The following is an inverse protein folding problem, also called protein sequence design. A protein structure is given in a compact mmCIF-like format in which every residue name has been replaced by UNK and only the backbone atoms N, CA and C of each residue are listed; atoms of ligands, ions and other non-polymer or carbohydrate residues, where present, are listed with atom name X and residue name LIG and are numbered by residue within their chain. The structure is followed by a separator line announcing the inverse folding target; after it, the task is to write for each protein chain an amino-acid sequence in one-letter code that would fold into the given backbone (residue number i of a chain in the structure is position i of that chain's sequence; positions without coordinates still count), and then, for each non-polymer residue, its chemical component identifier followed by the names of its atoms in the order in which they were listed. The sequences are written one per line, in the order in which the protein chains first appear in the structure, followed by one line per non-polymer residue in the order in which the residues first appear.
data_IF_878980177510
#
_entry.id   IF_878980177510
#
_cell.length_a   1.000
_cell.length_b   1.000
_cell.length_c   1.000
_cell.angle_alpha   90.00
_cell.angle_beta   90.00
_cell.angle_gamma   90.00
#
_symmetry.space_group_name_H-M   'P 1'
#
loop_
_entity.id
_entity.type
_entity.pdbx_description
1 polymer ?
#
# COMPACT_ATOMS: atom_id res chain seq x y z
N UNK A 1 -11.19 5.21 -65.06
CA UNK A 1 -10.50 5.92 -63.59
C UNK A 1 -11.45 5.79 -62.91
N UNK A 2 -11.07 4.35 -61.76
CA UNK A 2 -11.76 4.24 -60.45
C UNK A 2 -11.99 4.76 -59.34
N UNK A 3 -13.91 4.59 -59.45
CA UNK A 3 -15.04 5.16 -58.37
C UNK A 3 -14.74 4.39 -57.42
N UNK A 4 -13.86 4.28 -55.98
CA UNK A 4 -14.59 2.97 -54.69
C UNK A 4 -14.99 3.79 -54.29
N UNK A 5 -16.54 3.31 -54.10
CA UNK A 5 -17.25 3.47 -53.04
C UNK A 5 -16.63 2.05 -51.42
N UNK A 6 -16.76 2.96 -50.76
CA UNK A 6 -16.71 1.62 -49.27
C UNK A 6 -17.63 1.59 -48.49
N UNK A 7 -18.66 0.87 -48.18
CA UNK A 7 -20.05 0.60 -47.65
C UNK A 7 -19.22 0.22 -46.36
N UNK A 8 -19.63 0.40 -45.10
CA UNK A 8 -19.29 -0.15 -43.86
C UNK A 8 -20.80 -0.68 -43.40
N UNK A 9 -20.24 -2.12 -43.17
CA UNK A 9 -21.54 -3.11 -43.38
C UNK A 9 -21.06 -3.43 -41.46
N UNK A 10 -22.04 -3.22 -40.79
CA UNK A 10 -22.26 -3.33 -39.18
C UNK A 10 -22.68 -4.99 -39.39
N UNK A 11 -21.70 -5.48 -38.45
CA UNK A 11 -21.96 -7.18 -38.57
C UNK A 11 -21.92 -7.54 -36.75
N UNK A 12 -23.01 -7.83 -36.59
CA UNK A 12 -23.36 -8.82 -34.83
C UNK A 12 -23.32 -9.53 -34.97
N UNK A 13 -22.67 -10.31 -33.74
CA UNK A 13 -22.29 -11.44 -33.54
C UNK A 13 -23.82 -12.52 -32.78
N UNK A 14 -24.66 -13.03 -33.94
CA UNK A 14 -25.19 -13.76 -32.91
C UNK A 14 -24.89 -15.54 -33.43
N UNK A 15 -24.78 -16.25 -32.27
CA UNK A 15 -25.03 -17.65 -31.96
C UNK A 15 -23.93 -18.94 -32.94
N UNK A 16 -23.62 -19.15 -32.24
CA UNK A 16 -23.03 -20.68 -32.42
C UNK A 16 -23.16 -21.96 -31.94
N UNK A 17 -22.96 -23.59 -32.14
CA UNK A 17 -24.25 -23.81 -31.28
C UNK A 17 -22.89 -25.24 -31.07
N UNK A 18 -23.55 -25.49 -29.61
CA UNK A 18 -23.43 -27.11 -28.90
C UNK A 18 -22.69 -28.25 -30.11
N UNK A 19 -21.51 -28.27 -29.99
CA UNK A 19 -21.47 -29.74 -30.43
C UNK A 19 -20.63 -30.66 -29.41
N UNK A 20 -20.95 -31.92 -29.18
CA UNK A 20 -20.79 -32.93 -28.46
C UNK A 20 -19.52 -33.71 -29.21
N UNK A 21 -18.04 -33.62 -27.91
CA UNK A 21 -17.15 -34.56 -28.28
C UNK A 21 -16.93 -35.73 -27.96
N UNK A 22 -16.82 -37.42 -29.16
CA UNK A 22 -16.27 -38.28 -28.11
C UNK A 22 -14.56 -38.55 -28.06
N UNK A 23 -14.61 -39.64 -27.74
CA UNK A 23 -13.03 -40.02 -26.91
C UNK A 23 -12.03 -40.08 -28.29
N UNK A 24 -10.54 -40.34 -27.67
CA UNK A 24 -9.31 -40.86 -28.13
C UNK A 24 -9.00 -40.21 -29.63
N UNK A 25 -7.85 -39.79 -29.55
CA UNK A 25 -6.46 -39.92 -29.51
C UNK A 25 -5.17 -39.22 -29.34
N UNK A 26 -4.17 -39.44 -29.35
CA UNK A 26 -2.41 -38.76 -29.34
C UNK A 26 -2.47 -38.26 -30.44
N UNK A 27 -2.44 -37.04 -30.37
CA UNK A 27 -1.32 -36.00 -31.55
C UNK A 27 -1.24 -34.80 -30.72
N UNK A 28 0.11 -34.37 -30.34
CA UNK A 28 0.76 -33.51 -30.41
C UNK A 28 0.76 -32.04 -31.00
N UNK A 29 -0.69 -31.31 -31.11
CA UNK A 29 -0.72 -29.99 -31.75
C UNK A 29 -0.12 -28.95 -30.97
N UNK A 30 0.33 -27.94 -31.36
CA UNK A 30 1.04 -26.59 -31.21
C UNK A 30 -0.63 -25.65 -30.94
N UNK A 31 -1.07 -25.58 -30.06
CA UNK A 31 -1.95 -24.25 -29.67
C UNK A 31 -1.56 -23.11 -29.79
N UNK A 32 -1.42 -22.53 -31.39
CA UNK A 32 -1.18 -20.99 -31.15
C UNK A 32 -2.35 -20.33 -30.79
N UNK A 33 -2.06 -19.77 -29.24
CA UNK A 33 -2.87 -18.75 -28.69
C UNK A 33 -2.54 -17.23 -29.23
N UNK A 34 -3.64 -17.51 -30.21
CA UNK A 34 -4.03 -15.74 -31.12
C UNK A 34 -4.26 -14.75 -29.66
N UNK A 35 -3.16 -13.82 -29.57
CA UNK A 35 -3.03 -13.54 -28.73
C UNK A 35 -3.41 -11.93 -29.52
N UNK A 36 -4.51 -11.79 -29.39
CA UNK A 36 -4.81 -10.50 -29.81
C UNK A 36 -4.31 -9.25 -29.11
N UNK A 37 -3.02 -8.73 -29.60
CA UNK A 37 -2.52 -7.47 -29.27
C UNK A 37 -3.11 -6.63 -29.98
N UNK A 38 -3.78 -5.86 -28.98
CA UNK A 38 -4.61 -4.61 -29.79
C UNK A 38 -3.26 -3.92 -30.38
N UNK A 39 -2.91 -3.86 -31.28
CA UNK A 39 -1.24 -3.09 -31.65
C UNK A 39 -1.56 -1.48 -32.41
N UNK A 40 -3.10 -1.43 -32.50
CA UNK A 40 -3.81 0.16 -33.25
C UNK A 40 -3.39 1.16 -32.09
N UNK A 41 -3.14 1.34 -30.57
CA UNK A 41 -3.06 2.33 -30.03
C UNK A 41 -2.24 2.62 -29.72
N UNK A 42 -0.75 2.20 -29.64
CA UNK A 42 0.59 2.84 -29.74
C UNK A 42 0.82 3.94 -30.48
N UNK A 43 0.40 4.17 -31.47
CA UNK A 43 0.99 5.40 -32.61
C UNK A 43 -0.34 6.64 -32.82
N UNK A 44 -0.49 7.15 -31.85
CA UNK A 44 -1.13 8.63 -31.70
C UNK A 44 -0.73 9.11 -30.68
N UNK A 45 0.35 10.06 -30.52
CA UNK A 45 0.81 10.98 -29.62
C UNK A 45 -0.65 11.92 -29.22
N UNK A 46 -1.59 11.15 -28.53
CA UNK A 46 -2.41 12.05 -27.95
C UNK A 46 -1.67 13.35 -26.81
N UNK A 47 -2.19 14.58 -27.16
CA UNK A 47 -1.30 15.91 -26.98
C UNK A 47 -1.24 15.44 -24.81
N UNK A 48 -0.05 14.94 -24.59
CA UNK A 48 -0.29 14.75 -22.79
C UNK A 48 0.02 16.17 -22.32
N UNK A 49 -1.41 16.22 -21.39
CA UNK A 49 -1.43 17.59 -20.76
C UNK A 49 -0.22 17.65 -20.16
N UNK A 50 0.61 19.03 -19.81
CA UNK A 50 1.17 19.11 -18.87
C UNK A 50 1.40 18.63 -17.52
N UNK A 51 1.90 17.48 -16.85
CA UNK A 51 1.45 17.22 -15.66
C UNK A 51 0.80 15.80 -15.52
N UNK A 52 0.37 14.92 -17.12
CA UNK A 52 0.68 13.68 -16.86
C UNK A 52 1.51 12.36 -17.69
N UNK A 53 2.00 11.77 -16.94
CA UNK A 53 2.15 10.37 -17.65
C UNK A 53 1.20 9.27 -18.26
N UNK A 54 2.06 8.70 -19.32
CA UNK A 54 1.14 7.74 -20.42
C UNK A 54 1.50 6.22 -20.23
N UNK A 55 1.17 4.98 -20.44
CA UNK A 55 1.78 4.00 -20.80
C UNK A 55 2.22 3.54 -19.80
N UNK A 56 2.12 2.37 -19.52
CA UNK A 56 2.84 1.62 -18.41
C UNK A 56 4.49 1.23 -18.54
N UNK A 57 4.83 1.83 -19.96
CA UNK A 57 6.24 2.16 -19.76
C UNK A 57 7.14 3.41 -18.83
N UNK A 58 6.45 4.33 -19.68
CA UNK A 58 6.46 5.68 -18.62
C UNK A 58 6.39 5.06 -17.29
N UNK A 59 5.19 4.93 -16.63
CA UNK A 59 5.27 4.29 -15.30
C UNK A 59 6.14 3.68 -14.73
N UNK A 60 6.72 2.76 -15.60
CA UNK A 60 8.13 1.81 -15.07
C UNK A 60 9.49 2.70 -15.08
N UNK A 61 9.60 3.46 -15.46
CA UNK A 61 10.55 4.40 -15.48
C UNK A 61 10.62 5.66 -14.71
N UNK A 62 9.36 5.66 -14.28
CA UNK A 62 8.96 6.85 -13.50
C UNK A 62 9.27 6.09 -11.97
N UNK A 63 8.72 4.52 -11.98
CA UNK A 63 8.82 3.91 -10.44
C UNK A 63 9.92 3.41 -10.36
N UNK A 64 10.70 3.04 -11.91
CA UNK A 64 12.53 2.63 -11.46
C UNK A 64 13.02 3.83 -10.48
N UNK A 65 12.97 5.36 -11.19
CA UNK A 65 13.48 6.05 -10.74
C UNK A 65 13.38 6.67 -9.56
N UNK A 66 11.76 6.19 -9.16
CA UNK A 66 11.75 6.13 -7.21
C UNK A 66 12.56 5.95 -6.56
N UNK A 67 13.03 4.42 -7.17
CA UNK A 67 13.69 3.89 -5.71
C UNK A 67 14.92 4.09 -5.47
N UNK A 68 14.97 5.34 -5.46
CA UNK A 68 16.46 5.81 -4.73
C UNK A 68 15.64 7.16 -3.32
N UNK A 69 14.84 7.65 -3.48
CA UNK A 69 14.27 8.41 -3.17
C UNK A 69 14.80 7.85 -1.47
N UNK A 70 15.61 9.30 -1.13
CA UNK A 70 16.02 9.75 -0.12
C UNK A 70 14.74 9.81 1.37
N UNK A 71 14.93 9.61 2.65
CA UNK A 71 13.82 9.82 3.53
C UNK A 71 13.63 11.62 3.52
N UNK A 72 14.71 12.16 3.28
CA UNK A 72 14.13 14.05 3.58
C UNK A 72 13.47 14.15 2.20
N UNK A 73 13.93 13.54 0.95
CA UNK A 73 12.60 13.82 -0.53
C UNK A 73 11.26 12.91 -0.31
N UNK A 74 10.96 11.95 0.64
CA UNK A 74 10.16 11.02 0.97
C UNK A 74 8.73 12.48 1.56
N UNK A 75 9.59 13.11 2.90
CA UNK A 75 9.25 13.79 3.67
C UNK A 75 8.63 15.03 2.89
N UNK A 76 9.64 15.74 1.43
CA UNK A 76 9.20 16.71 1.16
C UNK A 76 7.97 16.53 -0.29
N UNK A 77 8.00 15.40 -0.57
CA UNK A 77 6.91 14.76 -1.44
C UNK A 77 5.73 14.57 -1.01
N UNK A 78 5.38 14.46 0.45
CA UNK A 78 4.37 14.17 1.64
C UNK A 78 4.00 15.22 1.67
N UNK A 79 4.90 16.62 1.59
CA UNK A 79 4.65 17.75 2.25
C UNK A 79 3.58 18.43 1.41
N UNK A 80 4.34 18.13 -0.08
CA UNK A 80 3.83 19.13 -1.43
C UNK A 80 2.20 18.16 -2.00
N UNK A 81 2.17 16.96 -1.15
CA UNK A 81 1.03 16.25 -1.49
C UNK A 81 -0.11 16.59 -0.39
N UNK A 82 0.23 16.47 0.80
CA UNK A 82 -0.59 16.81 1.98
C UNK A 82 -1.24 18.15 1.74
N UNK A 83 -0.57 19.43 1.26
CA UNK A 83 -0.64 20.66 1.34
C UNK A 83 -1.85 21.17 0.56
N UNK A 84 -1.72 20.33 -0.95
CA UNK A 84 -3.22 20.16 -1.97
C UNK A 84 -3.79 19.72 -1.45
N UNK A 85 -3.62 18.55 -0.69
CA UNK A 85 -5.18 17.86 0.39
C UNK A 85 -5.98 18.72 0.87
N UNK A 86 -4.98 19.68 1.92
CA UNK A 86 -5.26 20.17 3.12
C UNK A 86 -6.20 21.46 2.62
N UNK A 87 -5.37 22.24 1.66
CA UNK A 87 -6.05 23.37 0.65
C UNK A 87 -7.49 22.97 0.25
N UNK A 88 -7.42 21.63 -0.41
CA UNK A 88 -9.05 21.22 -1.03
C UNK A 88 -9.96 20.49 0.13
N UNK A 89 -9.78 20.82 1.38
CA UNK A 89 -10.58 20.48 2.04
C UNK A 89 -10.76 18.71 1.95
N UNK A 90 -8.99 17.64 1.76
CA UNK A 90 -9.31 16.76 1.26
C UNK A 90 -8.99 15.90 2.61
N UNK A 91 -9.54 14.94 3.42
CA UNK A 91 -9.18 14.47 4.45
C UNK A 91 -8.07 13.15 3.64
N UNK A 92 -7.25 13.00 4.54
CA UNK A 92 -6.11 12.14 3.99
C UNK A 92 -5.78 11.31 5.48
N UNK A 93 -4.58 10.20 5.12
CA UNK A 93 -4.50 9.48 6.32
C UNK A 93 -2.74 8.56 5.84
N UNK A 94 -1.86 9.15 5.97
CA UNK A 94 -0.49 8.52 5.95
C UNK A 94 -0.60 6.89 6.70
N UNK A 95 -0.25 5.80 5.63
CA UNK A 95 -0.51 4.79 5.59
C UNK A 95 0.60 3.67 5.33
N UNK A 96 0.84 2.26 5.57
CA UNK A 96 1.80 1.76 4.81
C UNK A 96 3.22 1.54 5.82
N UNK A 97 4.32 1.39 5.16
CA UNK A 97 5.39 1.30 5.68
C UNK A 97 5.77 2.71 6.37
N UNK A 98 5.48 3.29 5.36
CA UNK A 98 6.14 5.22 5.74
C UNK A 98 5.36 5.93 7.16
N UNK A 99 3.75 5.41 7.11
CA UNK A 99 3.44 5.98 8.26
C UNK A 99 4.05 5.06 9.97
N UNK A 100 5.08 3.57 9.42
CA UNK A 100 5.51 3.40 10.94
C UNK A 100 6.84 4.30 10.68
N UNK A 101 8.10 4.68 9.90
CA UNK A 101 8.79 5.76 9.76
C UNK A 101 8.41 6.61 10.27
N UNK A 102 7.49 7.64 10.08
CA UNK A 102 6.77 8.69 10.87
C UNK A 102 6.32 8.44 12.48
N UNK A 103 6.78 7.35 12.94
CA UNK A 103 6.47 7.31 14.35
C UNK A 103 7.85 6.57 14.85
N UNK A 104 9.09 6.95 13.76
CA UNK A 104 10.38 5.92 14.61
C UNK A 104 10.76 4.77 13.93
N UNK A 105 10.24 4.35 13.02
CA UNK A 105 10.54 2.86 12.83
C UNK A 105 11.57 2.99 12.01
N UNK A 106 12.82 2.14 12.24
CA UNK A 106 14.15 2.59 11.29
C UNK A 106 14.16 1.55 10.20
N UNK A 107 14.31 1.89 8.84
CA UNK A 107 14.66 1.08 7.87
C UNK A 107 13.94 2.21 6.06
N UNK A 108 14.56 1.45 5.26
CA UNK A 108 14.29 2.56 4.01
C UNK A 108 13.16 2.00 3.30
N UNK A 109 12.51 3.16 3.19
CA UNK A 109 11.06 3.06 1.78
C UNK A 109 11.60 3.88 0.88
N UNK A 110 10.40 3.79 -0.27
CA UNK A 110 10.50 3.97 -1.53
C UNK A 110 9.56 4.49 -2.00
N UNK A 111 8.76 4.39 -1.56
CA UNK A 111 7.25 5.02 -1.51
C UNK A 111 6.37 5.65 -0.59
N UNK A 112 5.50 6.43 -0.80
CA UNK A 112 4.04 6.68 0.08
C UNK A 112 2.69 6.61 -0.15
N UNK A 113 2.45 5.61 0.84
CA UNK A 113 0.95 5.35 0.50
C UNK A 113 0.44 6.14 1.38
N UNK A 114 -1.12 6.90 1.25
CA UNK A 114 -1.87 7.35 1.42
C UNK A 114 -2.98 7.03 1.73
N UNK A 115 -4.11 6.62 2.52
CA UNK A 115 -5.21 6.89 2.61
C UNK A 115 -6.50 7.97 2.10
N UNK A 116 -7.07 8.06 1.46
CA UNK A 116 -8.00 9.14 0.69
C UNK A 116 -9.59 8.57 1.25
N UNK A 117 -10.45 9.15 1.63
CA UNK A 117 -12.15 8.45 1.52
C UNK A 117 -12.17 8.47 -0.01
N UNK A 118 -13.08 7.13 -0.61
CA UNK A 118 -13.42 6.93 -1.97
C UNK A 118 -14.83 8.16 -2.35
N UNK A 119 -14.87 8.50 -1.47
CA UNK A 119 -15.96 9.65 -2.04
C UNK A 119 -15.34 11.13 -3.05
N UNK A 120 -13.88 10.41 -2.72
CA UNK A 120 -12.97 11.27 -3.33
C UNK A 120 -13.17 11.28 -4.91
N UNK A 121 -13.53 9.79 -5.04
CA UNK A 121 -13.63 9.62 -6.39
C UNK A 121 -15.15 9.64 -7.22
N UNK A 122 -15.88 10.36 -6.43
CA UNK A 122 -17.49 10.44 -6.69
C UNK A 122 -17.52 10.02 -7.58
N UNK A 123 -19.00 10.29 -8.67
CA UNK A 123 -19.44 9.59 -10.38
C UNK A 123 -18.32 9.40 -10.83
N UNK A 124 -17.76 10.36 -10.44
CA UNK A 124 -16.44 10.49 -11.96
C UNK A 124 -15.34 10.19 -12.05
N UNK A 125 -14.73 9.09 -11.75
CA UNK A 125 -13.32 8.29 -11.48
C UNK A 125 -12.52 9.09 -11.82
N UNK A 126 -12.56 10.63 -12.66
CA UNK A 126 -11.84 11.84 -13.10
C UNK A 126 -11.42 12.73 -12.47
N UNK A 127 -12.61 12.47 -11.06
CA UNK A 127 -12.43 13.74 -10.44
C UNK A 127 -11.13 14.45 -9.20
N UNK A 128 -10.58 12.95 -8.66
CA UNK A 128 -8.84 13.16 -8.00
C UNK A 128 -8.22 13.94 -9.14
N UNK A 129 -8.09 13.86 -10.15
CA UNK A 129 -7.18 14.25 -11.03
C UNK A 129 -7.04 15.68 -11.35
N UNK A 130 -8.56 16.26 -10.91
CA UNK A 130 -8.87 17.90 -11.09
C UNK A 130 -7.63 18.32 -9.57
N UNK A 131 -7.78 17.26 -8.56
CA UNK A 131 -7.14 17.74 -7.17
C UNK A 131 -5.87 18.22 -7.52
N UNK A 132 -5.22 17.89 -7.90
CA UNK A 132 -3.74 17.98 -8.43
C UNK A 132 -3.33 18.68 -9.94
N UNK A 133 -4.33 19.25 -10.48
CA UNK A 133 -3.85 20.59 -11.73
C UNK A 133 -3.04 20.87 -12.25
N UNK A 134 -3.39 21.65 -11.03
CA UNK A 134 -2.27 22.98 -11.04
C UNK A 134 -0.96 22.91 -10.18
N UNK A 135 -0.43 21.40 -10.00
CA UNK A 135 0.66 21.60 -9.39
C UNK A 135 1.19 20.50 -10.13
N UNK A 136 2.38 21.80 -11.13
CA UNK A 136 3.43 21.21 -12.07
C UNK A 136 4.52 20.00 -11.67
N UNK A 137 4.76 20.19 -10.28
CA UNK A 137 5.69 19.08 -9.62
C UNK A 137 4.89 17.25 -9.58
N UNK A 138 3.82 17.54 -10.22
CA UNK A 138 3.16 16.29 -10.13
C UNK A 138 3.00 15.68 -11.07
N UNK A 139 3.05 14.52 -11.63
CA UNK A 139 2.78 13.88 -12.38
C UNK A 139 1.30 12.40 -12.04
N UNK A 140 0.86 12.68 -12.84
CA UNK A 140 -0.49 12.29 -12.63
C UNK A 140 -1.09 11.24 -14.03
N UNK A 141 -1.46 10.11 -13.63
CA UNK A 141 -1.66 8.64 -14.77
C UNK A 141 -2.52 9.83 -15.88
N UNK A 142 -2.07 9.66 -17.09
CA UNK A 142 -3.50 10.00 -18.18
C UNK A 142 -4.79 9.24 -17.61
N UNK A 143 -5.86 10.11 -18.24
CA UNK A 143 -7.33 9.59 -18.14
C UNK A 143 -7.62 8.11 -18.86
N UNK A 144 -6.72 7.62 -20.00
CA UNK A 144 -6.74 6.21 -20.43
C UNK A 144 -6.22 5.34 -19.63
N UNK A 145 -5.40 5.84 -18.66
CA UNK A 145 -4.27 4.61 -18.10
C UNK A 145 -5.82 4.43 -16.62
N UNK A 146 -6.73 5.58 -15.79
CA UNK A 146 -7.58 5.36 -14.96
C UNK A 146 -8.47 4.28 -14.92
N UNK A 147 -8.65 3.75 -16.28
CA UNK A 147 -9.58 3.07 -16.42
C UNK A 147 -9.01 1.39 -16.00
N UNK A 148 -7.40 1.00 -15.50
CA UNK A 148 -6.88 -0.01 -15.58
C UNK A 148 -6.88 -0.62 -14.00
N UNK A 149 -7.51 -1.51 -14.22
CA UNK A 149 -7.57 -2.77 -13.15
C UNK A 149 -7.75 -2.29 -11.65
N UNK A 150 -7.22 -1.70 -11.22
CA UNK A 150 -7.11 -0.66 -9.74
C UNK A 150 -7.53 0.45 -9.60
N UNK A 151 -9.18 0.42 -8.92
CA UNK A 151 -10.15 1.71 -9.22
C UNK A 151 -9.66 2.09 -7.55
N UNK A 152 -9.51 1.64 -6.70
CA UNK A 152 -8.77 1.39 -5.38
C UNK A 152 -7.59 1.94 -5.06
N UNK A 153 -6.41 2.07 -5.99
CA UNK A 153 -5.49 2.55 -6.26
C UNK A 153 -5.03 3.58 -7.50
N UNK A 154 -4.77 4.86 -6.85
CA UNK A 154 -4.25 5.58 -8.25
C UNK A 154 -2.61 6.15 -7.39
N UNK A 155 -1.45 6.10 -8.21
CA UNK A 155 -0.04 6.14 -8.14
C UNK A 155 0.16 8.15 -8.95
N UNK A 156 0.94 8.71 -8.12
CA UNK A 156 1.24 10.02 -8.55
C UNK A 156 2.97 9.48 -8.44
N UNK A 157 3.76 10.70 -9.31
CA UNK A 157 5.19 10.67 -8.87
C UNK A 157 5.19 12.73 -8.84
N UNK A 158 6.35 12.66 -7.98
CA UNK A 158 6.02 13.89 -7.26
C UNK A 158 7.44 14.20 -7.10
N UNK A 159 7.93 15.36 -7.85
CA UNK A 159 9.00 16.01 -8.48
C UNK A 159 9.77 17.01 -7.11
N UNK A 160 11.11 16.32 -6.41
CA UNK A 160 11.18 17.07 -5.19
C UNK A 160 12.68 17.27 -5.37
N UNK A 161 12.79 18.43 -5.27
CA UNK A 161 14.46 18.70 -5.33
C UNK A 161 14.76 19.55 -5.72
N UNK A 162 15.74 20.71 -6.06
CA UNK A 162 15.77 22.01 -7.09
C UNK A 162 16.38 21.59 -8.52
N UNK A 163 16.12 22.29 -9.24
CA UNK A 163 16.08 22.28 -10.64
C UNK A 163 17.26 22.30 -10.85
N UNK A 164 17.52 23.97 -10.29
CA UNK A 164 19.05 24.55 -10.20
C UNK A 164 20.43 23.98 -9.02
N UNK A 165 19.93 23.22 -8.75
CA UNK A 165 21.13 22.66 -7.56
C UNK A 165 21.96 21.08 -7.60
N UNK A 166 22.91 21.02 -8.26
CA UNK A 166 23.12 19.82 -8.11
C UNK A 166 23.36 18.80 -6.75
N UNK A 167 23.94 19.26 -6.03
CA UNK A 167 24.02 18.65 -4.78
C UNK A 167 22.35 18.36 -4.24
N UNK A 168 21.13 18.55 -5.05
CA UNK A 168 20.00 18.47 -4.86
C UNK A 168 19.13 17.80 -5.86
N UNK A 169 19.96 17.36 -6.68
CA UNK A 169 19.34 17.36 -8.09
C UNK A 169 17.83 16.81 -8.07
N UNK A 170 16.54 17.11 -8.77
CA UNK A 170 15.36 17.11 -9.08
C UNK A 170 14.95 15.26 -9.04
N UNK A 171 14.21 14.52 -7.83
CA UNK A 171 14.14 12.85 -8.11
C UNK A 171 12.59 12.89 -7.92
N UNK A 172 11.75 11.82 -8.34
CA UNK A 172 10.97 11.81 -8.77
C UNK A 172 10.38 10.39 -7.60
N UNK A 173 9.22 11.10 -6.54
CA UNK A 173 9.00 10.45 -5.43
C UNK A 173 7.65 9.92 -5.69
N UNK A 174 7.57 8.19 -5.55
CA UNK A 174 6.17 7.88 -5.98
C UNK A 174 5.34 8.20 -4.38
N UNK A 175 3.78 8.74 -5.03
CA UNK A 175 2.73 8.46 -4.23
C UNK A 175 1.70 7.86 -4.40
N UNK A 176 1.37 6.81 -3.45
CA UNK A 176 -0.12 5.91 -4.10
C UNK A 176 -0.87 6.45 -3.40
N UNK A 177 -2.02 6.59 -3.28
CA UNK A 177 -3.46 7.18 -3.16
C UNK A 177 -4.06 5.78 -3.15
N UNK A 178 -4.56 5.50 -2.14
CA UNK A 178 -5.69 4.40 -1.61
C UNK A 178 -6.91 4.39 -1.27
N UNK A 179 -7.69 4.47 -2.16
CA UNK A 179 -9.22 5.34 -1.79
C UNK A 179 -9.68 3.94 -0.41
N UNK A 180 -10.01 4.40 0.29
CA UNK A 180 -10.79 3.76 1.36
C UNK A 180 -12.60 4.49 1.64
N UNK A 181 -13.53 3.37 2.20
CA UNK A 181 -14.15 3.96 2.72
C UNK A 181 -15.46 2.81 2.29
N UNK A 182 -17.19 2.88 2.58
CA UNK A 182 -18.04 2.30 2.40
C UNK A 182 -18.87 2.93 1.16
N UNK A 183 -19.29 2.08 0.21
CA UNK A 183 -19.82 2.21 -1.10
C UNK A 183 -20.61 1.10 -0.74
N UNK A 184 -21.71 1.69 -0.77
CA UNK A 184 -23.39 1.15 -0.94
C UNK A 184 -24.03 1.19 -2.49
N UNK A 185 -22.87 2.18 -3.43
CA UNK A 185 -23.35 2.47 -4.74
C UNK A 185 -22.40 2.02 -6.03
N UNK A 186 -21.24 1.20 -5.63
CA UNK A 186 -20.73 0.70 -7.24
C UNK A 186 -21.15 -0.63 -6.87
N UNK A 187 -21.44 -1.32 -7.82
CA UNK A 187 -22.33 -2.26 -7.89
C UNK A 187 -21.39 -3.24 -8.29
N UNK A 188 -19.64 -2.66 -8.27
CA UNK A 188 -18.40 -3.67 -9.02
C UNK A 188 -18.15 -4.57 -7.87
N UNK A 189 -18.29 -5.99 -8.06
CA UNK A 189 -17.47 -6.68 -7.62
C UNK A 189 -15.58 -6.32 -7.30
N UNK A 190 -15.25 -5.46 -6.78
CA UNK A 190 -14.39 -4.89 -6.47
C UNK A 190 -14.04 -5.90 -5.52
N UNK A 191 -12.46 -6.31 -5.36
CA UNK A 191 -12.29 -7.00 -4.38
C UNK A 191 -11.38 -5.90 -3.33
N UNK A 192 -12.46 -5.78 -2.42
CA UNK A 192 -12.49 -5.07 -1.38
C UNK A 192 -11.85 -5.65 -0.21
N UNK A 193 -11.12 -6.93 -0.71
CA UNK A 193 -10.58 -8.04 0.38
C UNK A 193 -9.48 -7.79 1.15
N UNK A 194 -8.59 -6.61 1.03
CA UNK A 194 -7.18 -6.13 1.63
C UNK A 194 -7.52 -4.78 2.85
N UNK A 195 -8.33 -4.01 2.57
CA UNK A 195 -8.38 -2.76 3.47
C UNK A 195 -9.53 -2.75 4.40
N UNK A 196 -9.91 -2.61 5.70
CA UNK A 196 -11.18 -2.67 6.61
C UNK A 196 -12.20 -1.45 6.20
N UNK A 197 -13.34 -1.53 5.60
CA UNK A 197 -14.21 -0.38 5.72
C UNK A 197 -13.88 0.58 6.87
N UNK A 198 -13.23 1.94 6.50
CA UNK A 198 -13.61 2.80 7.68
C UNK A 198 -14.91 3.42 7.62
N UNK A 199 -15.88 3.30 8.12
CA UNK A 199 -17.19 3.83 8.29
C UNK A 199 -17.08 4.87 8.71
N UNK A 200 -15.90 5.49 9.81
CA UNK A 200 -15.33 6.77 9.93
C UNK A 200 -14.31 7.40 9.83
N UNK A 201 -13.91 7.84 8.46
CA UNK A 201 -12.26 8.06 8.11
C UNK A 201 -12.13 8.70 9.41
N UNK A 202 -12.06 9.80 9.56
CA UNK A 202 -11.41 10.87 10.22
C UNK A 202 -11.66 10.40 11.52
N UNK A 203 -12.06 9.68 12.44
CA UNK A 203 -11.96 8.95 13.89
C UNK A 203 -10.88 7.79 13.75
N UNK A 204 -10.36 7.59 12.52
CA UNK A 204 -9.33 6.31 12.28
C UNK A 204 -7.79 7.06 11.97
N UNK A 205 -7.93 8.04 12.16
CA UNK A 205 -6.18 8.84 11.99
C UNK A 205 -5.95 9.62 13.51
N UNK A 206 -4.66 9.27 13.31
CA UNK A 206 -4.26 9.84 14.83
C UNK A 206 -3.16 11.33 13.95
N UNK A 207 -3.28 12.14 14.61
CA UNK A 207 -2.15 13.43 14.42
C UNK A 207 -0.54 13.08 14.64
N UNK A 208 0.24 12.67 14.34
CA UNK A 208 1.38 12.14 14.44
C UNK A 208 2.44 13.46 14.55
N UNK A 209 3.29 13.41 15.17
CA UNK A 209 4.71 14.18 15.51
C UNK A 209 5.58 13.18 14.82
N UNK A 210 6.20 13.69 13.65
CA UNK A 210 7.27 12.83 13.29
C UNK A 210 9.21 13.48 13.64
N UNK A 211 9.16 12.04 13.95
CA UNK A 211 10.96 12.14 14.23
C UNK A 211 11.72 13.22 12.96
N UNK A 212 11.09 13.06 11.87
CA UNK A 212 11.93 13.40 10.50
C UNK A 212 11.29 14.40 10.23
N UNK A 213 10.09 15.46 10.67
CA UNK A 213 10.12 16.49 10.39
C UNK A 213 9.86 17.31 11.82
N UNK A 214 10.21 18.22 12.16
CA UNK A 214 9.87 19.29 13.28
C UNK A 214 9.26 20.23 12.75
N UNK A 215 9.20 20.08 12.09
CA UNK A 215 7.87 21.78 11.66
C UNK A 215 6.68 20.63 11.15
N UNK A 216 6.54 19.74 10.58
CA UNK A 216 4.98 19.34 10.64
C UNK A 216 4.18 18.24 10.72
N UNK A 217 3.25 18.00 11.61
CA UNK A 217 2.31 16.82 12.04
C UNK A 217 1.61 16.24 10.86
N UNK A 218 1.67 14.78 11.09
CA UNK A 218 0.89 14.04 9.99
C UNK A 218 -0.22 13.38 10.43
N UNK A 219 -1.25 13.28 9.43
CA UNK A 219 -2.88 12.53 10.16
C UNK A 219 -2.03 11.29 9.54
N UNK A 220 -2.10 10.08 10.67
CA UNK A 220 -1.81 9.12 10.25
C UNK A 220 -2.53 7.70 10.96
N UNK A 221 -3.00 6.70 9.64
CA UNK A 221 -3.84 5.73 9.85
C UNK A 221 -3.50 5.30 11.28
N UNK A 222 -4.71 4.68 12.06
CA UNK A 222 -4.48 3.92 13.54
C UNK A 222 -3.48 3.14 13.15
N UNK A 223 -2.49 2.87 14.56
CA UNK A 223 -2.15 1.52 14.32
C UNK A 223 -2.32 0.17 14.04
N UNK A 224 -3.84 0.09 14.32
CA UNK A 224 -4.80 -1.39 13.98
C UNK A 224 -4.95 -1.55 12.91
N UNK A 225 -5.29 -0.71 12.14
CA UNK A 225 -5.22 -0.61 10.60
C UNK A 225 -4.18 -0.70 10.69
N UNK A 226 -2.77 -0.31 10.34
CA UNK A 226 -2.17 -0.51 10.05
C UNK A 226 -1.18 -2.28 10.09
N UNK A 227 -1.24 -2.22 11.18
CA UNK A 227 -1.11 -3.81 11.76
C UNK A 227 -2.08 -5.27 10.74
N UNK A 228 -3.34 -4.68 10.91
CA UNK A 228 -4.47 -5.55 9.75
C UNK A 228 -3.98 -5.41 8.20
N UNK A 229 -3.56 -4.21 7.66
CA UNK A 229 -2.97 -4.06 6.06
C UNK A 229 -2.19 -5.21 6.08
N UNK A 230 -0.98 -4.98 7.17
CA UNK A 230 0.76 -5.86 6.79
C UNK A 230 0.19 -7.01 7.14
N UNK A 231 -0.59 -7.79 7.85
CA UNK A 231 -0.69 -8.95 7.96
C UNK A 231 -1.78 -9.31 6.67
N UNK A 232 -2.47 -8.37 6.14
CA UNK A 232 -3.31 -9.05 5.12
C UNK A 232 -1.73 -9.01 3.97
N UNK A 233 -0.89 -8.12 3.89
CA UNK A 233 -0.12 -8.48 2.81
C UNK A 233 1.27 -9.75 3.00
N UNK A 234 1.31 -10.48 4.60
CA UNK A 234 1.88 -11.11 4.88
C UNK A 234 1.30 -12.39 4.16
N UNK A 235 0.00 -12.34 3.90
CA UNK A 235 -0.93 -13.45 3.71
C UNK A 235 -0.63 -13.52 2.03
N UNK A 236 -0.38 -12.70 1.37
CA UNK A 236 -0.41 -12.24 -0.35
C UNK A 236 1.21 -12.54 -0.40
N UNK A 237 1.95 -12.13 0.28
CA UNK A 237 3.50 -11.84 0.34
C UNK A 237 3.64 -11.57 1.35
N UNK A 238 4.84 -13.21 1.59
CA UNK A 238 5.18 -13.09 3.00
C UNK A 238 6.82 -12.68 2.85
N UNK A 239 6.99 -11.35 3.35
CA UNK A 239 8.46 -10.59 3.07
C UNK A 239 8.86 -10.42 4.45
N UNK A 240 10.31 -10.36 4.57
CA UNK A 240 10.49 -10.17 5.64
C UNK A 240 10.47 -8.71 6.06
N UNK A 241 10.44 -7.92 4.96
CA UNK A 241 9.96 -6.64 5.68
C UNK A 241 8.70 -6.60 6.24
N UNK A 242 7.67 -7.12 6.02
CA UNK A 242 6.40 -6.84 6.75
C UNK A 242 6.32 -7.49 8.00
N UNK A 243 7.12 -8.50 7.87
CA UNK A 243 7.18 -9.32 9.23
C UNK A 243 7.82 -7.98 10.36
N UNK A 244 8.86 -7.90 9.86
CA UNK A 244 9.40 -6.61 10.92
C UNK A 244 8.58 -5.57 11.11
N UNK A 245 7.71 -5.21 10.20
CA UNK A 245 6.39 -4.04 10.24
C UNK A 245 5.78 -4.35 11.53
N UNK A 246 5.01 -5.64 11.40
CA UNK A 246 4.68 -6.14 12.51
C UNK A 246 5.09 -6.41 13.39
N UNK A 247 6.12 -6.59 13.66
CA UNK A 247 7.02 -6.82 14.76
C UNK A 247 7.08 -5.62 15.75
N UNK A 248 7.81 -4.32 14.89
CA UNK A 248 7.69 -3.22 15.13
C UNK A 248 6.38 -2.58 16.07
N UNK A 249 5.13 -2.64 15.51
CA UNK A 249 4.44 -2.76 15.74
C UNK A 249 3.71 -3.51 17.07
N UNK A 250 3.94 -4.49 17.22
CA UNK A 250 3.63 -5.66 18.10
C UNK A 250 4.50 -4.97 19.57
N UNK A 251 5.60 -4.69 19.13
CA UNK A 251 6.74 -4.78 20.75
C UNK A 251 7.01 -3.20 20.84
N UNK A 252 6.56 -1.98 20.50
CA UNK A 252 6.30 -0.51 20.52
C UNK A 252 5.28 0.15 20.93
N UNK A 253 3.94 -0.65 20.39
CA UNK A 253 3.00 -0.16 20.13
C UNK A 253 1.90 -0.93 20.43
N UNK A 254 1.72 -2.28 21.11
CA UNK A 254 0.59 -2.77 21.69
C UNK A 254 -0.59 -2.01 22.06
N UNK A 255 -0.53 -1.34 22.83
CA UNK A 255 -1.22 -0.32 24.01
C UNK A 255 -2.17 0.63 23.02
N UNK A 256 -1.45 0.46 21.93
CA UNK A 256 -2.15 1.61 20.96
C UNK A 256 -3.28 0.94 19.72
N UNK A 257 -2.48 0.00 19.67
CA UNK A 257 -3.54 -1.22 18.70
C UNK A 257 -4.34 -1.48 19.27
N UNK A 258 -4.99 -1.48 20.83
CA UNK A 258 -5.69 -1.82 21.33
C UNK A 258 -6.60 -3.25 21.85
N UNK A 259 -7.57 -4.08 21.20
CA UNK A 259 -7.46 -5.33 21.55
C UNK A 259 -7.70 -5.72 20.24
N UNK A 260 -6.32 -6.54 20.04
CA UNK A 260 -5.58 -7.57 18.85
C UNK A 260 -6.56 -8.83 18.48
N UNK A 261 -7.14 -8.90 19.84
CA UNK A 261 -8.44 -10.17 19.63
C UNK A 261 -9.61 -9.98 17.97
N UNK A 262 -9.63 -8.84 17.98
CA UNK A 262 -10.38 -8.37 17.32
C UNK A 262 -10.06 -8.55 15.64
N UNK A 263 -8.79 -8.68 15.37
CA UNK A 263 -8.08 -9.03 14.00
C UNK A 263 -8.46 -10.62 13.87
N UNK A 264 -8.79 -10.77 12.31
CA UNK A 264 -9.25 -12.07 11.82
C UNK A 264 -8.00 -13.27 12.35
N UNK A 265 -8.49 -14.04 12.49
CA UNK A 265 -7.66 -15.70 13.26
C UNK A 265 -6.78 -16.22 12.04
N UNK A 266 -7.58 -15.89 10.78
CA UNK A 266 -6.84 -16.69 9.67
C UNK A 266 -5.81 -15.60 9.76
N UNK A 267 -5.79 -14.32 9.75
CA UNK A 267 -4.74 -13.11 9.05
C UNK A 267 -3.23 -13.80 10.73
N UNK A 268 -3.79 -14.08 11.13
CA UNK A 268 -2.95 -14.48 12.76
C UNK A 268 -2.09 -15.64 12.90
N UNK A 269 -3.18 -16.17 11.93
CA UNK A 269 -2.28 -18.01 11.88
C UNK A 269 -1.53 -17.52 11.06
N UNK A 270 -1.50 -16.82 9.64
CA UNK A 270 -0.86 -16.78 8.43
C UNK A 270 0.30 -16.35 9.08
N UNK A 271 0.42 -15.30 9.79
CA UNK A 271 1.34 -14.87 10.24
C UNK A 271 2.50 -15.54 10.75
N UNK A 272 1.87 -15.94 11.81
CA UNK A 272 2.27 -17.88 12.66
C UNK A 272 3.68 -18.37 12.06
N UNK A 273 2.77 -18.47 10.93
CA UNK A 273 3.67 -19.64 9.74
C UNK A 273 4.77 -18.76 9.45
N UNK A 274 4.24 -18.03 8.57
CA UNK A 274 5.68 -17.20 7.61
C UNK A 274 6.33 -16.39 8.95
N UNK A 275 6.57 -16.24 10.18
CA UNK A 275 7.23 -16.08 11.04
C UNK A 275 8.16 -17.25 11.49
N UNK A 276 7.89 -18.24 11.53
CA UNK A 276 8.88 -19.18 12.30
C UNK A 276 9.28 -19.93 11.11
N UNK A 277 8.95 -19.71 9.82
CA UNK A 277 9.92 -20.07 8.59
C UNK A 277 11.10 -18.76 8.27
N UNK A 278 10.63 -17.62 8.61
CA UNK A 278 11.88 -16.69 8.35
C UNK A 278 12.59 -16.37 9.52
N UNK A 279 11.68 -16.22 10.80
CA UNK A 279 12.77 -15.83 12.19
C UNK A 279 12.54 -16.99 13.23
N UNK A 280 13.29 -18.19 13.35
CA UNK A 280 13.01 -19.57 13.94
C UNK A 280 13.52 -19.35 15.43
N UNK A 281 14.41 -17.96 15.79
CA UNK A 281 14.88 -18.06 16.88
C UNK A 281 14.99 -16.53 17.53
N UNK A 282 14.27 -15.75 16.94
CA UNK A 282 13.61 -14.73 17.73
C UNK A 282 12.54 -14.50 18.55
N UNK A 283 13.24 -15.05 20.09
CA UNK A 283 12.19 -14.93 21.31
C UNK A 283 11.17 -13.87 21.60
N UNK A 284 11.65 -12.94 21.47
CA UNK A 284 10.67 -11.55 21.76
C UNK A 284 9.44 -11.38 20.75
N UNK A 285 9.92 -11.69 19.60
CA UNK A 285 8.30 -12.06 18.68
C UNK A 285 7.93 -13.05 18.53
N UNK A 286 8.47 -14.19 19.21
CA UNK A 286 7.65 -14.94 19.15
C UNK A 286 6.82 -15.29 20.60
N UNK A 287 7.00 -14.32 21.37
CA UNK A 287 6.09 -13.77 22.67
C UNK A 287 5.14 -13.05 22.25
N UNK A 288 5.12 -11.79 21.32
CA UNK A 288 4.61 -11.39 20.61
C UNK A 288 3.19 -11.68 19.32
N UNK A 289 3.64 -13.20 18.82
CA UNK A 289 2.79 -13.46 17.84
C UNK A 289 1.99 -14.47 18.66
N UNK A 290 2.46 -14.88 19.94
CA UNK A 290 1.83 -15.83 20.85
C UNK A 290 0.86 -15.19 21.31
N UNK A 291 0.74 -14.07 21.69
CA UNK A 291 0.11 -12.76 22.39
C UNK A 291 -0.79 -12.41 21.25
N UNK A 292 -0.95 -12.78 20.12
CA UNK A 292 -1.71 -12.81 19.15
C UNK A 292 -2.81 -13.54 19.24
N UNK A 293 -2.71 -14.78 20.28
CA UNK A 293 -3.36 -16.26 20.07
C UNK A 293 -3.68 -16.49 20.89
N UNK A 294 -3.36 -15.99 22.55
CA UNK A 294 -3.44 -16.30 23.95
C UNK A 294 -4.30 -15.25 24.93
N UNK A 295 -5.47 -15.60 25.25
CA UNK A 295 -5.79 -14.95 26.71
C UNK A 295 -4.20 -14.56 27.68
N UNK A 296 -4.27 -13.43 28.09
CA UNK A 296 -3.06 -12.55 27.93
C UNK A 296 -2.44 -12.65 29.20
N UNK A 297 -2.78 -14.04 29.98
CA UNK A 297 -2.33 -14.07 31.31
C UNK A 297 -0.98 -15.37 31.46
N UNK A 298 -1.33 -16.06 30.66
CA UNK A 298 -0.86 -17.82 30.77
C UNK A 298 1.17 -17.28 30.29
N UNK A 299 1.12 -16.59 29.31
CA UNK A 299 2.29 -16.37 28.33
C UNK A 299 3.09 -15.52 29.16
N UNK A 300 2.85 -14.37 30.01
CA UNK A 300 3.01 -13.56 31.20
C UNK A 300 3.89 -14.40 32.15
N UNK A 301 2.94 -15.19 32.80
CA UNK A 301 4.07 -16.33 33.78
C UNK A 301 4.99 -17.12 32.98
N UNK A 302 5.00 -17.74 31.88
CA UNK A 302 5.72 -18.18 31.12
C UNK A 302 7.31 -17.41 30.65
N UNK A 303 6.85 -16.08 30.80
CA UNK A 303 8.03 -15.10 30.57
C UNK A 303 8.89 -15.10 31.44
N UNK A 304 7.99 -14.68 32.44
CA UNK A 304 8.91 -14.10 34.08
C UNK A 304 9.68 -15.26 34.59
N UNK A 305 9.10 -17.23 34.30
CA UNK A 305 9.77 -17.85 34.49
C UNK A 305 11.17 -18.43 33.57
N UNK A 306 10.58 -18.08 32.30
CA UNK A 306 11.96 -18.03 31.41
C UNK A 306 12.97 -17.08 31.92
N UNK A 307 12.71 -15.46 32.04
CA UNK A 307 13.46 -14.62 32.55
C UNK A 307 14.37 -15.01 33.76
N UNK A 308 13.43 -15.48 34.76
CA UNK A 308 14.23 -15.71 36.39
C UNK A 308 14.99 -17.02 35.85
N UNK A 309 14.97 -17.87 34.45
CA UNK A 309 15.77 -18.77 34.74
C UNK A 309 16.96 -18.46 33.78
N UNK A 310 16.78 -17.64 33.25
CA UNK A 310 18.09 -17.48 32.37
C UNK A 310 18.72 -15.50 33.40
N UNK A 311 18.41 -15.60 34.47
CA UNK A 311 19.23 -14.14 35.49
C UNK A 311 19.93 -15.18 35.97
N UNK A 312 20.48 -16.53 36.32
CA UNK A 312 22.02 -17.14 36.37
C UNK A 312 22.37 -16.87 35.79
N UNK A 313 22.39 -15.99 34.79
CA UNK A 313 23.81 -15.39 34.18
C UNK A 313 23.78 -14.37 33.84
N UNK A 314 24.87 -13.06 33.82
CA UNK A 314 25.00 -11.84 33.75
C UNK A 314 24.26 -11.03 32.54
N UNK A 315 23.39 -10.56 32.55
CA UNK A 315 22.57 -9.94 31.01
C UNK A 315 23.25 -8.33 31.18
N UNK A 316 23.90 -7.85 30.31
CA UNK A 316 24.26 -6.57 29.77
C UNK A 316 23.20 -5.61 30.37
N UNK A 317 23.82 -4.95 31.15
CA UNK A 317 22.95 -3.56 32.26
C UNK A 317 21.71 -2.58 30.87
N UNK A 318 22.57 -2.66 29.77
CA UNK A 318 21.82 -1.97 28.67
C UNK A 318 19.76 -2.32 28.55
N UNK A 319 20.06 -3.78 29.05
CA UNK A 319 18.50 -4.18 28.40
C UNK A 319 17.24 -4.27 29.43
N UNK A 320 17.55 -3.51 30.86
CA UNK A 320 16.73 -3.85 31.95
C UNK A 320 16.29 -2.45 32.02
N UNK A 321 16.68 -1.38 31.86
CA UNK A 321 16.00 -0.40 32.62
C UNK A 321 14.89 0.06 31.76
N UNK A 322 14.62 -0.06 30.74
CA UNK A 322 13.61 0.00 29.80
C UNK A 322 11.85 -0.63 29.94
N UNK A 323 12.22 -1.66 31.02
CA UNK A 323 10.95 -2.65 31.11
C UNK A 323 10.22 -2.01 32.64
N UNK A 324 11.31 -1.46 33.76
CA UNK A 324 10.83 -0.91 35.06
C UNK A 324 9.69 -0.04 34.80
N UNK A 325 9.83 0.79 33.96
CA UNK A 325 8.58 1.80 33.54
C UNK A 325 7.71 1.58 33.06
N UNK A 326 7.21 0.55 32.08
CA UNK A 326 5.92 0.22 31.78
C UNK A 326 4.75 -0.33 32.73
N UNK A 327 4.98 -1.06 33.96
CA UNK A 327 4.41 -1.78 34.58
C UNK A 327 4.36 -0.97 35.42
N UNK A 328 4.81 -0.35 36.26
CA UNK A 328 4.90 0.89 37.14
C UNK A 328 3.37 1.82 36.96
N UNK A 329 2.44 1.77 36.29
CA UNK A 329 1.16 2.47 36.43
C UNK A 329 -0.12 1.54 36.43
#
# INVERSE_FOLDING_TARGET
MKSTERSLGIVSPQNSPFIKFPEDSDASASTESSLVIIEDYFDRPLPLRPGEYCGSHEWEILNSSSKGATTSQLVAALDIVTDILDKENIPYAVMGGFSLQLRGKQGVRHNIDLAVPLSMLNTDESAWLTVFKDELRILRPSVFLSGVKDMTRKTLFVQVGDLDNDDNAAHWVRVDLRFVGHEHSLDTNLDQSLLPVLEKFEQERDLVSSPLSSEKQYHCLKLGYLLHDKLCMIKSSSTKREIDDVTYVLSGHLAEVGDVRSIDMELRTNFLNCYDALSPNDLMTDYFARALWLEGDYLWDRWTAVQKSENSKPVPENKGWLWTRFFRR
#
